data_IF_870505377212
#
_entry.id   IF_870505377212
#
_cell.length_a   1.000
_cell.length_b   1.000
_cell.length_c   1.000
_cell.angle_alpha   90.00
_cell.angle_beta   90.00
_cell.angle_gamma   90.00
#
_symmetry.space_group_name_H-M   'P 1'
#
loop_
_entity.id
_entity.type
_entity.pdbx_description
1 polymer ?
#
# COMPACT_ATOMS: atom_id res chain seq x y z
N UNK A 1 11.24 76.50 18.24
CA UNK A 1 10.83 75.69 17.77
C UNK A 1 12.32 74.79 17.08
N UNK A 2 12.36 73.14 17.18
CA UNK A 2 13.77 73.16 16.60
C UNK A 2 13.41 72.22 15.71
N UNK A 3 13.77 71.66 14.88
CA UNK A 3 14.34 70.43 13.23
C UNK A 3 15.22 70.55 13.19
N UNK A 4 15.46 69.14 13.58
CA UNK A 4 16.73 68.18 14.06
C UNK A 4 17.11 67.36 12.67
N UNK A 5 18.29 67.91 11.87
CA UNK A 5 18.57 67.20 10.73
C UNK A 5 19.32 65.79 11.05
N UNK A 6 19.92 64.88 9.95
CA UNK A 6 20.37 63.94 10.20
C UNK A 6 21.36 63.77 9.10
N UNK A 7 22.40 63.57 8.96
CA UNK A 7 23.11 63.29 7.76
C UNK A 7 23.89 62.13 7.30
N UNK A 8 24.17 61.76 5.46
CA UNK A 8 24.00 60.85 5.06
C UNK A 8 25.46 60.29 5.58
N UNK A 9 25.40 58.87 5.43
CA UNK A 9 27.03 58.39 6.09
C UNK A 9 27.56 57.37 4.72
N UNK A 10 28.69 57.37 4.28
CA UNK A 10 29.80 56.91 3.68
C UNK A 10 28.92 55.66 3.16
N UNK A 11 30.13 55.38 1.74
CA UNK A 11 29.94 53.91 0.88
C UNK A 11 31.17 53.29 1.48
N UNK A 12 30.51 51.70 1.56
CA UNK A 12 31.91 50.81 2.42
C UNK A 12 32.79 51.06 0.79
N UNK A 13 33.85 50.77 1.15
CA UNK A 13 34.78 50.91 0.01
C UNK A 13 35.69 49.36 -0.04
N UNK A 14 36.75 49.32 -1.41
CA UNK A 14 38.21 48.87 -1.04
C UNK A 14 37.80 46.98 -0.93
N UNK A 15 37.39 46.65 -2.40
CA UNK A 15 38.26 45.23 -2.52
C UNK A 15 39.66 45.10 -2.43
N UNK A 16 40.18 43.91 -1.20
CA UNK A 16 41.68 43.45 -1.18
C UNK A 16 41.09 41.97 -1.24
N UNK A 17 41.55 41.14 -2.17
CA UNK A 17 42.17 40.01 -2.91
C UNK A 17 43.51 39.55 -1.78
N UNK A 18 43.61 38.53 -1.45
CA UNK A 18 45.05 38.17 -1.10
C UNK A 18 45.24 36.53 -1.87
N UNK A 19 45.81 36.42 -2.62
CA UNK A 19 46.07 34.91 -2.93
C UNK A 19 46.33 33.74 -2.13
N UNK A 20 46.52 32.44 -2.97
CA UNK A 20 46.94 30.82 -1.78
C UNK A 20 47.88 30.52 -1.96
N UNK A 21 47.76 29.38 -1.62
CA UNK A 21 48.74 28.14 -1.22
C UNK A 21 48.93 28.04 -0.16
N UNK A 22 48.85 26.58 0.51
CA UNK A 22 49.09 25.45 0.34
C UNK A 22 49.15 24.43 1.24
N UNK A 23 48.98 23.33 0.13
CA UNK A 23 48.53 21.50 1.56
C UNK A 23 47.90 21.43 2.50
N UNK A 24 47.21 20.53 2.64
CA UNK A 24 46.85 19.73 3.52
C UNK A 24 45.17 18.79 2.84
N UNK A 25 45.94 17.78 1.93
CA UNK A 25 44.67 16.87 1.67
C UNK A 25 45.25 15.37 2.59
N UNK A 26 44.10 15.96 4.19
CA UNK A 26 44.12 14.14 4.75
C UNK A 26 42.73 13.91 4.68
N UNK A 27 43.02 12.48 4.46
CA UNK A 27 41.87 11.08 4.22
C UNK A 27 41.12 11.21 5.67
N UNK A 28 39.69 10.98 5.25
CA UNK A 28 38.79 10.44 6.62
C UNK A 28 37.27 9.89 5.57
N UNK A 29 38.36 8.85 4.57
CA UNK A 29 36.93 7.78 4.22
C UNK A 29 36.75 6.75 5.19
N UNK A 30 36.33 6.85 6.37
CA UNK A 30 35.99 5.86 7.30
C UNK A 30 34.86 4.57 6.53
N UNK A 31 35.51 3.41 6.03
CA UNK A 31 35.15 2.50 5.89
C UNK A 31 33.92 1.69 6.68
N UNK A 32 32.75 1.36 6.06
CA UNK A 32 31.80 0.29 6.42
C UNK A 32 32.84 -1.35 7.39
N UNK A 33 32.97 -1.49 8.39
CA UNK A 33 33.73 -2.58 9.54
C UNK A 33 32.59 -3.36 9.62
N UNK A 34 32.13 -4.70 8.85
CA UNK A 34 31.81 -5.95 8.54
C UNK A 34 32.77 -6.21 9.43
N UNK A 35 32.45 -7.53 10.44
CA UNK A 35 33.02 -7.86 11.33
C UNK A 35 31.83 -9.75 11.44
N UNK A 36 32.19 -10.57 10.86
CA UNK A 36 31.17 -12.13 11.28
C UNK A 36 33.04 -12.55 11.67
N UNK A 37 32.30 -14.06 12.21
CA UNK A 37 33.71 -14.84 13.25
C UNK A 37 33.79 -14.55 14.82
N UNK A 38 33.75 -15.38 15.48
CA UNK A 38 33.56 -16.81 15.40
C UNK A 38 33.63 -17.38 16.68
N UNK A 39 33.07 -18.43 17.79
CA UNK A 39 33.20 -18.83 18.75
C UNK A 39 34.90 -19.19 18.69
N UNK A 40 35.45 -20.01 20.06
CA UNK A 40 34.89 -20.91 21.04
C UNK A 40 35.21 -20.73 22.39
N UNK A 41 35.23 -21.78 23.41
CA UNK A 41 34.80 -22.75 24.41
C UNK A 41 35.12 -22.14 25.59
N UNK A 42 33.92 -22.82 26.82
CA UNK A 42 33.55 -23.46 28.19
C UNK A 42 34.86 -23.00 29.26
N UNK A 43 34.39 -22.74 29.98
CA UNK A 43 34.97 -22.72 31.56
C UNK A 43 33.62 -23.01 32.38
N UNK A 44 34.10 -24.09 33.38
CA UNK A 44 32.66 -24.34 34.33
C UNK A 44 32.97 -23.79 35.90
N UNK A 45 32.43 -23.23 36.64
CA UNK A 45 32.41 -23.55 38.31
C UNK A 45 31.10 -23.19 38.84
N UNK A 46 30.44 -24.09 39.87
CA UNK A 46 29.50 -24.76 40.56
C UNK A 46 30.33 -24.15 41.53
N UNK A 47 29.52 -23.78 42.90
CA UNK A 47 28.87 -24.38 43.88
C UNK A 47 27.66 -23.68 43.85
N UNK A 48 26.15 -24.39 44.77
CA UNK A 48 26.00 -24.98 45.39
C UNK A 48 25.05 -25.62 45.70
N UNK A 49 24.65 -27.22 46.42
CA UNK A 49 23.49 -27.81 47.00
C UNK A 49 24.01 -28.43 48.13
N UNK A 50 23.72 -28.93 49.08
CA UNK A 50 22.54 -29.47 48.92
C UNK A 50 21.36 -29.14 50.36
N UNK A 51 20.50 -29.92 51.02
CA UNK A 51 19.72 -30.89 50.80
C UNK A 51 17.89 -30.65 50.84
N UNK A 52 17.39 -32.02 50.33
CA UNK A 52 15.59 -32.05 49.99
C UNK A 52 15.23 -32.94 51.70
N UNK A 53 14.14 -32.36 51.56
CA UNK A 53 13.01 -33.49 52.26
C UNK A 53 11.84 -32.66 52.18
N UNK A 54 11.01 -33.87 51.14
CA UNK A 54 9.83 -34.75 51.68
C UNK A 54 8.62 -34.52 52.33
N UNK A 55 7.57 -35.57 52.13
CA UNK A 55 6.38 -35.05 52.69
C UNK A 55 5.75 -33.92 52.00
N UNK A 56 4.03 -34.23 51.58
CA UNK A 56 2.87 -35.10 51.75
C UNK A 56 2.12 -34.88 50.47
N UNK A 57 1.16 -35.70 50.14
CA UNK A 57 -0.14 -36.28 49.75
C UNK A 57 -1.08 -35.02 49.11
N UNK A 58 -1.86 -34.43 48.76
CA UNK A 58 -3.48 -34.29 49.00
C UNK A 58 -3.72 -33.70 47.56
N UNK A 59 -5.23 -34.01 47.02
CA UNK A 59 -6.22 -33.87 46.77
C UNK A 59 -6.12 -33.21 45.40
N UNK A 60 -7.32 -33.90 44.53
CA UNK A 60 -7.93 -32.94 43.03
C UNK A 60 -8.71 -31.40 43.75
N UNK A 61 -8.22 -31.20 42.59
CA UNK A 61 -9.83 -29.75 42.66
C UNK A 61 -10.12 -29.01 41.09
N UNK A 62 -11.28 -28.90 41.19
CA UNK A 62 -11.61 -29.18 39.51
C UNK A 62 -11.60 -27.36 39.01
N UNK A 63 -11.03 -27.51 38.13
CA UNK A 63 -10.97 -26.62 37.00
C UNK A 63 -12.63 -25.22 37.03
N UNK A 64 -13.03 -25.19 37.78
CA UNK A 64 -14.15 -24.35 37.59
C UNK A 64 -13.48 -22.72 37.62
N UNK A 65 -13.65 -22.36 36.03
CA UNK A 65 -12.77 -20.86 35.50
C UNK A 65 -14.40 -19.78 35.84
N UNK A 66 -14.33 -18.97 36.74
CA UNK A 66 -15.49 -17.95 36.72
C UNK A 66 -15.40 -17.30 35.68
N UNK A 67 -16.44 -16.91 34.82
CA UNK A 67 -16.30 -15.99 33.35
C UNK A 67 -16.05 -14.38 33.96
N UNK A 68 -15.27 -14.23 33.28
CA UNK A 68 -14.66 -12.36 32.80
C UNK A 68 -15.43 -11.82 32.17
N UNK A 69 -15.82 -10.64 32.65
CA UNK A 69 -16.71 -9.79 32.04
C UNK A 69 -16.23 -9.22 30.49
N UNK A 70 -17.64 -9.14 29.90
CA UNK A 70 -17.78 -7.88 29.02
C UNK A 70 -17.07 -8.16 27.70
N UNK A 71 -16.35 -9.03 27.10
CA UNK A 71 -15.92 -9.32 25.79
C UNK A 71 -16.13 -10.45 24.77
N UNK A 72 -17.02 -9.64 23.66
CA UNK A 72 -17.50 -11.30 22.85
C UNK A 72 -16.37 -11.86 22.38
N UNK A 73 -16.20 -13.54 22.81
CA UNK A 73 -15.28 -14.55 22.69
C UNK A 73 -15.35 -14.74 21.10
N UNK A 74 -14.47 -14.24 20.69
CA UNK A 74 -14.22 -14.91 18.88
C UNK A 74 -14.74 -16.10 18.86
N UNK A 75 -15.57 -16.40 17.65
CA UNK A 75 -15.79 -17.72 17.46
C UNK A 75 -14.74 -18.36 17.33
N UNK A 76 -13.97 -19.87 17.56
CA UNK A 76 -13.35 -20.68 17.07
C UNK A 76 -13.46 -21.56 16.25
N UNK A 77 -13.11 -21.51 15.18
CA UNK A 77 -13.79 -22.11 13.27
C UNK A 77 -12.66 -23.51 13.89
N UNK A 78 -13.62 -24.69 14.25
CA UNK A 78 -13.16 -25.78 14.13
C UNK A 78 -12.90 -26.25 11.95
N UNK A 79 -12.18 -27.46 11.90
CA UNK A 79 -12.01 -27.79 10.64
C UNK A 79 -13.48 -28.33 10.20
N UNK A 80 -14.32 -29.13 10.78
CA UNK A 80 -15.74 -29.31 10.52
C UNK A 80 -16.51 -28.47 10.14
N UNK A 81 -16.34 -26.96 11.06
CA UNK A 81 -17.29 -25.81 10.23
C UNK A 81 -17.05 -25.68 9.33
N UNK A 82 -15.05 -25.28 9.32
CA UNK A 82 -14.45 -25.08 7.74
C UNK A 82 -15.15 -25.89 6.37
N UNK A 83 -14.99 -27.07 7.09
CA UNK A 83 -15.78 -28.10 5.85
C UNK A 83 -16.97 -27.41 5.59
N UNK A 84 -18.08 -27.61 6.45
CA UNK A 84 -19.69 -27.42 6.37
C UNK A 84 -19.66 -25.92 5.62
N UNK A 85 -18.46 -25.00 5.55
CA UNK A 85 -18.71 -23.68 5.02
C UNK A 85 -18.08 -23.73 3.36
N UNK A 86 -17.38 -25.03 3.30
CA UNK A 86 -16.96 -25.15 1.94
C UNK A 86 -18.19 -26.02 0.88
N UNK A 87 -18.68 -26.72 1.53
CA UNK A 87 -19.71 -27.67 1.01
C UNK A 87 -21.31 -26.18 0.86
N UNK A 88 -21.73 -25.68 1.77
CA UNK A 88 -22.54 -24.68 1.38
C UNK A 88 -22.43 -23.98 0.47
N UNK A 89 -20.56 -23.16 0.33
CA UNK A 89 -20.34 -22.70 -0.84
C UNK A 89 -20.62 -23.44 -1.97
N UNK A 90 -20.04 -24.57 -2.25
CA UNK A 90 -20.05 -24.85 -3.56
C UNK A 90 -21.18 -25.39 -4.13
N UNK A 91 -22.50 -26.22 -3.05
CA UNK A 91 -23.73 -25.73 -3.44
C UNK A 91 -24.80 -24.38 -3.67
N UNK A 92 -24.22 -23.36 -2.70
CA UNK A 92 -24.47 -22.05 -3.03
C UNK A 92 -24.13 -21.78 -4.28
N UNK A 93 -22.90 -22.15 -5.20
CA UNK A 93 -22.54 -21.56 -6.26
C UNK A 93 -22.21 -22.44 -7.80
N UNK A 94 -22.78 -23.84 -7.85
CA UNK A 94 -23.50 -24.71 -8.31
C UNK A 94 -24.68 -24.96 -9.02
N UNK A 95 -25.45 -23.73 -8.86
CA UNK A 95 -27.13 -23.25 -8.82
C UNK A 95 -26.39 -22.39 -9.94
N UNK A 96 -27.04 -22.05 -11.26
CA UNK A 96 -26.76 -21.31 -12.36
C UNK A 96 -27.31 -20.13 -12.58
N UNK A 97 -27.83 -19.34 -11.29
CA UNK A 97 -28.43 -18.22 -10.93
C UNK A 97 -27.50 -17.08 -10.22
N UNK A 98 -27.18 -16.44 -11.40
CA UNK A 98 -26.57 -15.50 -10.80
C UNK A 98 -25.53 -14.72 -9.77
N UNK A 99 -24.42 -13.91 -9.91
CA UNK A 99 -23.20 -13.93 -8.94
C UNK A 99 -23.42 -12.71 -7.86
N UNK A 100 -24.58 -12.30 -7.74
CA UNK A 100 -24.89 -11.39 -6.61
C UNK A 100 -25.78 -12.06 -5.57
N UNK A 101 -26.53 -13.43 -5.90
CA UNK A 101 -27.45 -14.00 -4.66
C UNK A 101 -26.98 -14.72 -4.01
N UNK A 102 -25.27 -15.31 -3.97
CA UNK A 102 -25.31 -16.73 -3.41
C UNK A 102 -24.80 -16.44 -2.38
N UNK A 103 -24.55 -15.72 -1.46
CA UNK A 103 -24.39 -15.53 -0.11
C UNK A 103 -25.09 -15.74 0.83
N UNK A 104 -26.71 -15.40 0.41
CA UNK A 104 -27.84 -15.67 1.52
C UNK A 104 -27.81 -17.13 0.90
N UNK A 105 -28.07 -17.38 0.07
CA UNK A 105 -27.98 -18.83 -0.26
C UNK A 105 -26.89 -19.71 0.75
N UNK A 106 -25.52 -19.53 0.86
CA UNK A 106 -24.71 -20.05 1.70
C UNK A 106 -24.92 -19.95 2.91
N UNK A 107 -25.49 -18.85 3.39
CA UNK A 107 -25.72 -18.89 5.11
C UNK A 107 -26.58 -19.81 4.95
N UNK A 108 -27.77 -20.12 4.33
CA UNK A 108 -29.28 -20.49 4.69
C UNK A 108 -28.49 -22.30 4.53
N UNK A 109 -28.00 -22.47 3.80
CA UNK A 109 -27.38 -23.55 3.03
C UNK A 109 -26.24 -24.30 4.78
N UNK A 110 -25.77 -22.98 5.06
CA UNK A 110 -24.59 -23.35 6.49
C UNK A 110 -25.72 -23.22 7.47
N UNK A 111 -26.39 -22.23 7.82
CA UNK A 111 -27.23 -22.88 9.27
C UNK A 111 -28.52 -24.03 9.24
N UNK A 112 -28.51 -24.67 8.27
CA UNK A 112 -28.95 -26.26 7.89
C UNK A 112 -27.83 -27.38 8.12
N UNK A 113 -26.15 -27.18 7.85
CA UNK A 113 -25.38 -27.93 8.59
C UNK A 113 -24.88 -27.81 9.96
N UNK A 114 -25.03 -26.34 9.97
CA UNK A 114 -24.35 -25.86 11.80
C UNK A 114 -25.32 -25.10 12.78
N UNK A 115 -26.82 -25.70 13.04
CA UNK A 115 -28.13 -25.05 13.47
C UNK A 115 -27.37 -24.73 14.70
N UNK A 116 -26.50 -24.72 15.56
CA UNK A 116 -25.88 -24.54 16.77
C UNK A 116 -24.64 -23.05 16.75
N UNK A 117 -24.73 -22.50 15.65
CA UNK A 117 -23.64 -21.73 15.10
C UNK A 117 -24.50 -20.41 14.65
N UNK A 118 -24.33 -19.48 15.08
CA UNK A 118 -24.98 -17.78 14.78
C UNK A 118 -23.61 -17.33 13.65
N UNK A 119 -23.67 -17.36 12.45
CA UNK A 119 -23.06 -16.26 12.22
C UNK A 119 -24.04 -15.39 11.02
N UNK A 120 -23.03 -14.36 10.89
CA UNK A 120 -23.37 -13.20 9.46
C UNK A 120 -23.45 -13.40 8.26
N UNK A 121 -24.06 -13.70 7.04
CA UNK A 121 -23.66 -13.84 6.04
C UNK A 121 -22.21 -13.20 5.40
N UNK A 122 -21.86 -12.04 5.68
CA UNK A 122 -20.35 -11.34 5.55
C UNK A 122 -19.41 -12.12 6.09
N UNK A 123 -19.51 -12.92 7.49
CA UNK A 123 -18.70 -13.62 8.41
C UNK A 123 -18.10 -14.95 7.59
N UNK A 124 -19.45 -15.44 7.15
CA UNK A 124 -19.01 -16.65 6.60
C UNK A 124 -18.83 -16.14 5.14
N UNK A 125 -18.73 -15.64 4.07
CA UNK A 125 -18.22 -15.09 2.87
C UNK A 125 -17.02 -14.78 3.27
N UNK A 126 -16.57 -14.07 4.31
CA UNK A 126 -14.91 -14.01 4.48
C UNK A 126 -14.23 -15.09 5.07
N UNK A 127 -14.77 -16.13 5.66
CA UNK A 127 -14.07 -16.98 6.36
C UNK A 127 -14.01 -18.55 5.26
N UNK A 128 -14.93 -18.18 4.19
CA UNK A 128 -14.98 -18.84 3.09
C UNK A 128 -13.89 -18.60 2.17
N UNK A 129 -13.32 -16.91 2.06
CA UNK A 129 -12.58 -16.02 1.12
C UNK A 129 -11.56 -16.38 2.18
N UNK A 130 -10.99 -16.77 3.03
CA UNK A 130 -9.87 -17.16 4.14
C UNK A 130 -9.52 -18.19 3.96
N UNK A 131 -10.40 -19.46 3.82
CA UNK A 131 -10.44 -21.27 3.79
C UNK A 131 -9.65 -21.07 2.47
N UNK A 132 -10.32 -20.90 1.50
CA UNK A 132 -10.17 -20.84 0.16
C UNK A 132 -8.61 -20.02 -0.69
N UNK A 133 -8.19 -18.97 0.45
CA UNK A 133 -6.36 -18.80 0.21
C UNK A 133 -5.33 -19.19 1.28
N UNK A 134 -5.64 -19.61 2.24
CA UNK A 134 -5.03 -20.29 2.93
C UNK A 134 -4.26 -21.24 3.15
N UNK A 135 -4.95 -22.43 2.28
CA UNK A 135 -4.55 -23.71 1.42
C UNK A 135 -4.73 -24.72 2.52
N UNK A 136 -5.66 -24.72 3.59
CA UNK A 136 -6.29 -25.16 4.73
C UNK A 136 -6.79 -26.65 4.30
N UNK A 137 -7.17 -26.47 3.16
CA UNK A 137 -7.73 -28.50 2.93
C UNK A 137 -6.36 -28.81 1.62
N UNK A 138 -6.08 -30.19 0.89
CA UNK A 138 -5.77 -30.17 0.20
C UNK A 138 -6.74 -30.43 -1.21
N UNK A 139 -6.03 -30.52 -2.30
CA UNK A 139 -6.74 -30.27 -3.46
C UNK A 139 -7.63 -31.38 -3.86
N UNK A 140 -6.93 -32.78 -3.02
CA UNK A 140 -8.02 -33.61 -2.90
C UNK A 140 -9.16 -33.77 -2.26
N UNK A 141 -9.13 -33.07 -1.26
CA UNK A 141 -10.38 -32.79 -0.12
C UNK A 141 -11.36 -31.51 -0.53
N UNK A 142 -11.03 -30.50 -1.55
CA UNK A 142 -11.48 -29.35 -2.16
C UNK A 142 -12.44 -30.30 -3.35
N UNK A 143 -11.58 -31.27 -4.69
CA UNK A 143 -12.39 -31.95 -5.07
C UNK A 143 -13.25 -33.25 -4.37
N UNK A 144 -13.03 -33.86 -3.53
CA UNK A 144 -13.82 -34.47 -2.65
C UNK A 144 -15.11 -33.41 -1.88
N UNK A 145 -15.15 -32.61 -1.72
CA UNK A 145 -16.17 -31.49 -1.14
C UNK A 145 -16.63 -31.18 -2.31
N UNK A 146 -16.58 -30.92 -3.13
CA UNK A 146 -16.98 -30.12 -4.68
C UNK A 146 -17.91 -31.47 -5.05
N UNK A 147 -17.23 -32.75 -5.56
CA UNK A 147 -18.50 -33.95 -5.45
C UNK A 147 -19.47 -34.50 -4.35
N UNK A 148 -19.25 -34.37 -2.57
CA UNK A 148 -19.86 -33.62 -2.36
C UNK A 148 -21.49 -33.04 -2.69
N UNK A 149 -20.89 -32.06 -2.81
CA UNK A 149 -21.71 -30.60 -2.82
C UNK A 149 -22.55 -30.50 -4.39
N UNK A 150 -22.32 -31.40 -5.33
CA UNK A 150 -23.05 -31.58 -6.49
C UNK A 150 -23.46 -33.23 -6.53
N UNK A 151 -24.66 -33.39 -6.20
CA UNK A 151 -25.33 -34.65 -6.41
C UNK A 151 -25.69 -34.64 -7.78
N UNK A 152 -25.19 -35.56 -8.65
CA UNK A 152 -25.48 -35.98 -9.66
C UNK A 152 -26.35 -35.57 -10.70
N UNK A 153 -26.81 -34.45 -11.24
CA UNK A 153 -27.74 -34.41 -12.51
C UNK A 153 -27.80 -35.59 -13.16
N UNK A 154 -28.85 -36.51 -13.46
CA UNK A 154 -28.70 -37.64 -13.92
C UNK A 154 -28.58 -37.97 -15.43
N UNK A 155 -27.22 -37.47 -16.18
CA UNK A 155 -27.18 -37.48 -17.33
C UNK A 155 -25.27 -37.86 -17.37
N UNK A 156 -25.57 -39.37 -16.97
CA UNK A 156 -24.66 -40.54 -17.36
C UNK A 156 -25.20 -41.67 -17.77
N UNK A 157 -25.44 -41.85 -19.41
CA UNK A 157 -26.23 -43.03 -19.87
C UNK A 157 -25.59 -43.66 -21.15
N UNK A 158 -24.71 -42.34 -21.53
CA UNK A 158 -24.43 -42.70 -22.99
C UNK A 158 -23.19 -42.04 -23.15
N UNK A 159 -22.27 -42.76 -23.06
CA UNK A 159 -20.64 -42.16 -22.52
C UNK A 159 -19.43 -43.72 -22.98
N UNK A 160 -19.68 -44.53 -23.10
CA UNK A 160 -19.11 -45.90 -23.25
C UNK A 160 -18.56 -46.21 -24.87
N UNK A 161 -19.71 -45.16 -25.71
CA UNK A 161 -19.37 -45.91 -27.16
C UNK A 161 -18.17 -44.84 -27.91
N UNK A 162 -17.70 -43.53 -27.16
CA UNK A 162 -17.05 -42.94 -27.79
C UNK A 162 -15.30 -42.72 -28.01
N UNK A 163 -15.17 -43.74 -27.41
CA UNK A 163 -13.63 -44.18 -27.38
C UNK A 163 -12.94 -44.83 -28.14
N UNK A 164 -14.23 -45.71 -29.29
CA UNK A 164 -13.86 -46.73 -30.59
C UNK A 164 -13.24 -45.80 -31.88
N UNK A 165 -13.81 -44.55 -32.01
CA UNK A 165 -13.29 -44.50 -33.36
C UNK A 165 -12.57 -43.01 -33.40
N UNK A 166 -11.74 -42.78 -32.51
CA UNK A 166 -10.22 -42.41 -32.96
C UNK A 166 -8.84 -43.01 -33.46
N UNK A 167 -9.18 -43.95 -33.94
CA UNK A 167 -8.05 -44.35 -34.18
C UNK A 167 -7.70 -44.44 -36.26
N UNK A 168 -8.67 -44.23 -36.75
CA UNK A 168 -8.19 -44.17 -38.71
C UNK A 168 -9.36 -42.92 -39.14
N UNK A 169 -8.00 -41.97 -39.12
CA UNK A 169 -8.02 -40.99 -40.30
C UNK A 169 -7.15 -39.91 -40.27
N UNK A 170 -5.38 -40.57 -39.62
CA UNK A 170 -3.99 -40.26 -40.76
C UNK A 170 -3.86 -40.50 -41.57
N UNK A 171 -4.55 -39.76 -43.00
CA UNK A 171 -3.67 -39.72 -44.16
C UNK A 171 -4.61 -38.68 -44.85
N UNK A 172 -3.53 -37.82 -45.32
CA UNK A 172 -3.75 -36.85 -46.50
C UNK A 172 -4.24 -35.38 -47.18
N UNK A 173 -3.77 -34.20 -47.08
CA UNK A 173 -4.14 -33.14 -47.83
C UNK A 173 -4.50 -31.94 -47.56
N UNK A 174 -4.02 -31.01 -47.14
CA UNK A 174 -4.34 -29.73 -47.96
C UNK A 174 -5.69 -29.01 -47.92
N UNK A 175 -5.76 -27.42 -47.52
CA UNK A 175 -6.02 -26.67 -48.49
C UNK A 175 -7.74 -25.90 -47.93
N UNK A 176 -8.37 -25.07 -47.57
CA UNK A 176 -9.14 -23.73 -48.23
C UNK A 176 -10.66 -24.29 -47.60
N UNK A 177 -11.06 -23.25 -46.25
CA UNK A 177 -12.07 -22.46 -46.01
C UNK A 177 -13.52 -23.54 -46.66
N UNK A 178 -14.46 -22.92 -45.34
CA UNK A 178 -15.85 -23.28 -45.17
C UNK A 178 -16.06 -24.57 -44.51
N UNK A 179 -16.64 -24.30 -43.12
CA UNK A 179 -17.54 -25.13 -42.83
C UNK A 179 -18.26 -23.92 -41.68
N UNK A 180 -19.71 -24.38 -41.65
CA UNK A 180 -20.59 -23.00 -40.73
C UNK A 180 -20.35 -23.14 -39.22
N UNK A 181 -20.53 -21.96 -38.89
CA UNK A 181 -20.85 -21.36 -37.24
C UNK A 181 -22.60 -21.69 -36.94
N UNK A 182 -22.65 -22.54 -36.45
CA UNK A 182 -24.30 -23.21 -35.79
C UNK A 182 -24.53 -21.89 -34.84
N UNK A 183 -25.77 -20.76 -35.66
CA UNK A 183 -25.99 -20.04 -34.93
C UNK A 183 -27.26 -20.07 -33.75
N UNK A 184 -26.15 -20.25 -32.46
CA UNK A 184 -27.15 -20.44 -31.42
C UNK A 184 -27.73 -19.02 -31.08
N UNK A 185 -29.00 -18.59 -31.45
CA UNK A 185 -29.54 -17.82 -31.33
C UNK A 185 -29.62 -16.92 -29.81
N UNK A 186 -29.03 -16.31 -28.76
CA UNK A 186 -29.14 -15.24 -27.97
C UNK A 186 -28.88 -14.15 -28.30
N UNK A 187 -29.65 -13.43 -28.95
CA UNK A 187 -29.40 -12.20 -29.25
C UNK A 187 -29.57 -10.72 -28.45
N UNK A 188 -29.80 -10.68 -27.46
CA UNK A 188 -29.46 -9.62 -26.16
C UNK A 188 -28.69 -9.11 -26.14
N UNK A 189 -27.82 -9.95 -25.78
CA UNK A 189 -26.22 -9.55 -24.71
C UNK A 189 -25.43 -9.39 -25.96
N UNK A 190 -25.32 -9.46 -27.36
CA UNK A 190 -24.12 -9.05 -28.06
C UNK A 190 -23.96 -8.00 -28.73
N UNK A 191 -25.62 -7.74 -28.70
CA UNK A 191 -25.89 -5.99 -29.62
C UNK A 191 -25.49 -5.28 -28.93
N UNK A 192 -26.03 -5.51 -27.44
CA UNK A 192 -25.28 -4.64 -26.36
C UNK A 192 -23.43 -4.52 -26.07
N UNK A 193 -22.46 -5.26 -26.22
CA UNK A 193 -21.42 -5.33 -26.14
C UNK A 193 -21.22 -5.03 -27.49
N UNK A 194 -21.42 -4.76 -28.56
CA UNK A 194 -21.12 -4.53 -30.12
C UNK A 194 -21.14 -2.67 -29.85
N UNK A 195 -22.54 -2.68 -29.16
CA UNK A 195 -22.76 -0.73 -29.38
C UNK A 195 -21.92 -0.10 -28.05
N UNK A 196 -21.33 -0.92 -27.07
CA UNK A 196 -20.17 -0.67 -26.49
C UNK A 196 -18.76 -0.65 -26.85
N UNK A 197 -18.48 -1.45 -27.52
CA UNK A 197 -17.41 -1.23 -28.51
C UNK A 197 -17.24 -0.40 -29.42
N UNK A 198 -18.36 0.07 -30.22
CA UNK A 198 -18.21 0.65 -31.14
C UNK A 198 -18.63 2.50 -30.47
N UNK A 199 -19.26 2.72 -29.36
CA UNK A 199 -18.69 3.72 -28.78
C UNK A 199 -17.46 4.58 -28.46
N UNK A 200 -17.06 3.08 -27.85
CA UNK A 200 -15.12 3.06 -27.57
C UNK A 200 -14.36 3.64 -28.60
N UNK A 201 -15.02 2.89 -29.76
CA UNK A 201 -14.24 3.61 -31.05
C UNK A 201 -14.22 4.98 -31.24
N UNK A 202 -15.50 5.33 -31.83
CA UNK A 202 -16.17 6.73 -31.78
C UNK A 202 -15.29 7.28 -30.89
N UNK A 203 -15.19 7.20 -29.81
CA UNK A 203 -14.72 8.06 -28.40
C UNK A 203 -12.74 8.33 -28.77
N UNK A 204 -12.42 7.18 -29.27
CA UNK A 204 -11.00 7.47 -29.74
C UNK A 204 -10.59 7.94 -30.92
N UNK A 205 -11.18 7.20 -31.92
CA UNK A 205 -11.61 8.44 -33.43
C UNK A 205 -11.39 9.87 -32.76
N UNK A 206 -12.16 10.32 -32.33
CA UNK A 206 -12.28 11.56 -31.69
C UNK A 206 -11.29 12.34 -31.30
N UNK A 207 -11.28 11.19 -29.97
CA UNK A 207 -9.87 12.05 -29.26
C UNK A 207 -8.57 12.31 -30.11
N UNK A 208 -8.09 10.79 -30.82
CA UNK A 208 -7.35 11.14 -31.72
C UNK A 208 -7.25 12.25 -32.55
N UNK A 209 -8.44 12.62 -32.94
CA UNK A 209 -8.53 13.91 -34.34
C UNK A 209 -8.23 14.97 -33.42
N UNK A 210 -8.97 15.52 -32.24
CA UNK A 210 -8.67 16.21 -31.40
C UNK A 210 -7.21 16.47 -31.01
N UNK A 211 -6.20 15.41 -30.81
CA UNK A 211 -4.67 15.65 -30.46
C UNK A 211 -4.02 15.96 -31.42
N UNK A 212 -4.07 15.91 -32.85
CA UNK A 212 -3.93 16.02 -33.88
C UNK A 212 -3.99 17.16 -34.26
N UNK A 213 -5.05 18.00 -33.56
CA UNK A 213 -5.70 19.81 -33.90
C UNK A 213 -4.54 20.40 -32.84
N UNK A 214 -4.43 19.85 -31.50
CA UNK A 214 -4.05 20.95 -30.68
C UNK A 214 -2.13 20.06 -30.54
N UNK A 215 -1.71 21.62 -30.48
CA UNK A 215 -0.48 21.78 -29.89
C UNK A 215 0.25 21.29 -28.45
N UNK A 216 1.32 20.74 -28.46
CA UNK A 216 1.82 20.04 -27.43
C UNK A 216 1.68 20.58 -26.15
N UNK A 217 1.55 22.26 -26.67
CA UNK A 217 1.65 23.47 -25.34
C UNK A 217 0.24 23.51 -24.44
N UNK A 218 -0.61 22.97 -25.66
CA UNK A 218 -2.22 22.74 -25.25
C UNK A 218 -2.82 22.08 -24.77
N UNK A 219 -2.03 20.31 -25.09
CA UNK A 219 -3.06 19.38 -24.63
C UNK A 219 -3.48 18.59 -22.79
N UNK A 220 -4.24 18.78 -22.65
CA UNK A 220 -4.51 18.41 -21.24
C UNK A 220 -3.90 17.61 -20.42
N UNK A 221 -3.78 18.03 -19.30
CA UNK A 221 -3.28 16.97 -18.28
C UNK A 221 -3.83 15.44 -17.99
N UNK A 222 -3.32 14.61 -18.45
CA UNK A 222 -3.66 13.23 -18.25
C UNK A 222 -3.75 12.81 -16.15
N UNK A 223 -4.66 12.61 -15.96
CA UNK A 223 -4.83 12.12 -14.61
C UNK A 223 -4.00 10.77 -14.61
N UNK A 224 -3.49 10.75 -13.42
CA UNK A 224 -2.75 9.24 -13.07
C UNK A 224 -3.74 8.26 -12.72
N UNK A 225 -4.42 7.61 -13.85
CA UNK A 225 -5.34 6.26 -13.50
C UNK A 225 -4.89 5.42 -12.50
N UNK A 226 -5.93 5.44 -11.57
CA UNK A 226 -6.12 4.33 -10.41
C UNK A 226 -5.82 2.25 -11.43
N UNK A 227 -5.23 1.39 -10.93
CA UNK A 227 -4.95 0.18 -11.54
C UNK A 227 -6.84 -0.73 -11.02
N UNK A 228 -7.76 -0.17 -11.48
CA UNK A 228 -9.06 -1.01 -10.75
C UNK A 228 -9.07 -1.73 -12.08
N UNK A 229 -10.28 -2.75 -11.69
CA UNK A 229 -10.32 -3.89 -12.96
C UNK A 229 -11.00 -3.25 -14.14
N UNK A 230 -12.12 -1.96 -13.75
CA UNK A 230 -12.81 -1.72 -14.84
C UNK A 230 -11.54 -0.66 -15.83
N UNK A 231 -10.93 0.17 -15.00
CA UNK A 231 -9.79 0.87 -15.85
C UNK A 231 -8.76 0.00 -16.94
N UNK A 232 -8.41 -1.69 -16.51
CA UNK A 232 -7.71 -2.63 -16.98
C UNK A 232 -8.79 -3.27 -17.92
N UNK A 233 -10.29 -3.43 -18.19
CA UNK A 233 -10.89 -3.52 -19.06
C UNK A 233 -10.57 -2.64 -20.10
N UNK A 234 -11.19 -1.05 -19.90
CA UNK A 234 -11.12 -0.30 -21.17
C UNK A 234 -9.84 -0.06 -21.45
N UNK A 235 -8.60 -0.11 -20.85
CA UNK A 235 -7.56 -0.41 -21.65
C UNK A 235 -7.16 -1.59 -22.38
N UNK A 236 -7.70 -2.72 -22.30
CA UNK A 236 -7.25 -4.24 -23.28
C UNK A 236 -8.07 -3.75 -24.06
N UNK A 237 -9.59 -3.52 -23.94
CA UNK A 237 -10.60 -3.24 -25.29
C UNK A 237 -9.92 -2.30 -26.42
N UNK A 238 -9.35 -1.29 -25.96
CA UNK A 238 -8.97 -0.13 -26.76
C UNK A 238 -7.60 -0.64 -27.47
N UNK A 239 -6.63 -1.62 -26.73
CA UNK A 239 -5.38 -1.57 -27.15
C UNK A 239 -5.39 -2.16 -28.41
N UNK A 240 -5.86 -3.07 -28.66
CA UNK A 240 -6.64 -4.04 -29.82
C UNK A 240 -6.82 -3.27 -31.28
N UNK A 241 -7.79 -1.95 -30.90
CA UNK A 241 -7.90 -1.04 -32.06
C UNK A 241 -7.20 -0.13 -32.35
N UNK A 242 -5.84 0.46 -31.36
CA UNK A 242 -4.70 0.85 -31.29
C UNK A 242 -3.82 0.09 -32.55
N UNK A 243 -3.61 -1.08 -32.37
CA UNK A 243 -2.90 -1.31 -33.65
C UNK A 243 -2.97 -1.26 -34.75
N UNK A 244 -4.34 -1.04 -35.11
CA UNK A 244 -4.44 -0.66 -36.50
C UNK A 244 -4.19 0.96 -37.10
N UNK A 245 -4.46 1.77 -36.15
CA UNK A 245 -4.11 3.24 -36.16
C UNK A 245 -2.49 3.03 -35.84
N UNK A 246 -1.76 2.48 -35.34
CA UNK A 246 -0.44 2.62 -34.95
C UNK A 246 0.36 1.96 -36.69
N UNK A 247 -0.46 1.02 -37.10
CA UNK A 247 0.28 0.67 -38.58
C UNK A 247 -0.21 1.38 -39.62
N UNK A 248 -0.94 2.49 -39.70
CA UNK A 248 -1.03 3.50 -40.35
C UNK A 248 -0.54 4.44 -40.55
N UNK A 249 0.60 5.02 -39.12
CA UNK A 249 1.29 5.99 -38.82
C UNK A 249 2.49 6.19 -39.88
N UNK A 250 2.59 7.24 -40.15
CA UNK A 250 3.95 7.87 -41.01
C UNK A 250 5.04 8.52 -40.31
N UNK A 251 5.08 8.85 -39.17
CA UNK A 251 5.71 9.78 -38.46
C UNK A 251 6.19 9.38 -37.12
N UNK A 252 6.69 9.59 -36.45
CA UNK A 252 6.94 10.01 -34.73
C UNK A 252 5.96 10.92 -34.27
N UNK A 253 5.55 12.24 -34.83
CA UNK A 253 4.23 13.01 -34.41
C UNK A 253 2.77 12.65 -34.59
N UNK A 254 2.43 11.70 -35.24
CA UNK A 254 1.05 10.90 -35.69
C UNK A 254 1.07 9.83 -34.14
N UNK A 255 2.39 9.28 -34.46
CA UNK A 255 2.53 8.28 -33.40
C UNK A 255 1.98 8.76 -31.55
N UNK A 256 2.65 9.48 -31.56
CA UNK A 256 2.54 10.59 -30.45
C UNK A 256 1.28 11.11 -30.41
N UNK A 257 0.21 11.52 -31.09
CA UNK A 257 -0.69 12.00 -31.34
C UNK A 257 -1.47 11.18 -31.15
N UNK A 258 -1.79 9.81 -31.83
CA UNK A 258 -2.65 8.65 -32.04
C UNK A 258 -2.32 8.18 -29.95
N UNK A 259 -0.98 8.26 -29.34
CA UNK A 259 -0.86 7.31 -28.36
C UNK A 259 -1.61 8.12 -27.32
N UNK A 260 -1.11 9.59 -26.77
CA UNK A 260 -2.31 10.40 -26.26
C UNK A 260 -3.83 10.57 -26.41
N UNK A 261 -3.90 10.56 -27.57
CA UNK A 261 -5.15 10.47 -28.41
C UNK A 261 -5.89 9.31 -27.23
N UNK A 262 -5.50 7.79 -27.57
CA UNK A 262 -5.73 6.92 -26.89
C UNK A 262 -5.90 6.73 -25.62
N UNK A 263 -4.71 7.70 -24.70
CA UNK A 263 -4.89 7.89 -22.80
C UNK A 263 -5.92 8.78 -22.36
N UNK A 264 -5.96 9.63 -23.87
CA UNK A 264 -7.37 10.89 -23.41
C UNK A 264 -8.73 9.75 -23.61
N UNK A 265 -8.97 9.33 -24.63
CA UNK A 265 -10.16 8.58 -24.60
C UNK A 265 -10.53 7.44 -23.45
N UNK A 266 -8.86 6.70 -23.26
CA UNK A 266 -9.52 6.08 -21.84
C UNK A 266 -9.96 6.90 -20.53
N UNK A 267 -9.32 8.21 -20.27
CA UNK A 267 -9.57 8.81 -19.68
C UNK A 267 -11.11 9.15 -19.27
N UNK A 268 -11.86 9.89 -20.55
CA UNK A 268 -12.86 9.74 -21.20
C UNK A 268 -13.91 8.65 -20.49
N UNK A 269 -13.54 7.56 -21.29
CA UNK A 269 -14.53 6.35 -20.92
C UNK A 269 -14.67 6.12 -19.52
N UNK A 270 -13.64 6.40 -18.59
CA UNK A 270 -13.73 6.19 -17.12
C UNK A 270 -14.40 7.13 -16.32
N UNK A 271 -14.38 8.45 -17.55
CA UNK A 271 -14.86 9.65 -16.54
C UNK A 271 -13.77 10.51 -15.37
N UNK A 272 -12.31 10.61 -16.21
CA UNK A 272 -11.17 10.94 -15.32
C UNK A 272 -11.49 12.32 -15.42
N UNK A 273 -11.48 13.75 -14.31
CA UNK A 273 -11.45 14.59 -14.44
C UNK A 273 -9.80 14.72 -15.45
N UNK A 274 -9.91 15.51 -16.26
CA UNK A 274 -9.19 16.35 -16.68
C UNK A 274 -8.50 17.60 -16.44
N UNK A 275 -7.37 18.15 -16.45
CA UNK A 275 -7.62 18.87 -16.41
C UNK A 275 -6.74 20.10 -17.10
N UNK A 276 -7.73 21.20 -17.54
CA UNK A 276 -7.49 22.19 -18.76
C UNK A 276 -6.91 23.36 -18.37
N UNK A 277 -6.38 23.32 -17.02
CA UNK A 277 -5.63 24.30 -16.39
C UNK A 277 -4.39 24.29 -16.81
N UNK A 278 -3.95 24.93 -18.30
CA UNK A 278 -2.81 25.23 -18.81
C UNK A 278 -1.38 25.62 -17.80
N UNK A 279 -0.14 24.86 -18.11
CA UNK A 279 0.56 24.82 -16.89
C UNK A 279 0.77 26.01 -15.84
N UNK A 280 -1.00 25.46 -15.04
CA UNK A 280 -0.48 25.90 -13.53
C UNK A 280 0.98 24.94 -12.80
N UNK A 281 1.57 25.27 -12.66
CA UNK A 281 2.76 24.82 -11.63
C UNK A 281 1.77 25.82 -10.79
N UNK A 282 1.57 24.45 -10.11
CA UNK A 282 1.26 24.71 -8.34
C UNK A 282 2.30 25.05 -8.07
N UNK A 283 2.63 26.58 -7.38
CA UNK A 283 3.66 27.59 -7.02
C UNK A 283 2.91 27.40 -5.21
N UNK A 284 2.82 26.36 -4.72
CA UNK A 284 2.16 25.99 -3.49
C UNK A 284 3.17 26.19 -2.71
N UNK A 285 3.58 27.47 -1.94
CA UNK A 285 4.65 28.15 -1.03
C UNK A 285 4.98 26.76 -0.16
N UNK A 286 4.51 25.85 -0.71
CA UNK A 286 4.85 24.25 0.15
C UNK A 286 5.62 24.14 1.08
N UNK A 287 6.06 24.13 2.56
CA UNK A 287 6.99 23.98 3.11
C UNK A 287 7.92 22.67 3.07
N UNK A 288 9.26 22.72 2.42
CA UNK A 288 9.76 22.05 2.04
C UNK A 288 9.57 20.48 2.89
N UNK A 289 9.96 19.34 2.49
CA UNK A 289 9.34 18.30 2.64
C UNK A 289 10.71 18.07 4.26
N UNK A 290 12.18 18.79 3.66
CA UNK A 290 12.63 18.54 4.92
C UNK A 290 12.33 19.43 6.28
N UNK A 291 11.49 20.52 6.05
CA UNK A 291 11.23 21.41 7.17
C UNK A 291 10.23 20.73 8.05
N UNK A 292 9.27 20.08 7.33
CA UNK A 292 7.95 19.08 7.96
C UNK A 292 8.87 18.63 8.85
N UNK A 293 10.14 17.57 8.21
CA UNK A 293 10.45 16.35 9.03
C UNK A 293 11.12 16.88 10.21
N UNK A 294 11.63 18.17 9.90
CA UNK A 294 12.54 18.45 11.12
C UNK A 294 11.42 19.24 12.76
N UNK A 295 10.63 20.00 12.12
CA UNK A 295 9.40 20.46 13.02
C UNK A 295 8.29 19.17 13.81
N UNK A 296 8.36 18.07 12.78
CA UNK A 296 8.13 17.13 13.38
C UNK A 296 8.83 16.50 14.86
N UNK A 297 9.60 16.33 14.27
CA UNK A 297 11.20 15.48 15.48
C UNK A 297 11.01 16.30 16.49
N UNK A 298 11.10 17.88 16.52
CA UNK A 298 10.95 18.67 17.46
C UNK A 298 9.88 18.51 18.22
N UNK A 299 8.68 18.58 17.42
CA UNK A 299 7.23 18.38 18.14
C UNK A 299 7.13 16.98 18.96
N UNK A 300 7.36 16.07 18.35
CA UNK A 300 7.57 14.56 18.80
C UNK A 300 8.06 14.32 20.67
N UNK A 301 9.87 15.27 19.94
CA UNK A 301 10.83 15.76 21.43
C UNK A 301 9.89 16.52 22.68
N UNK A 302 9.23 17.59 21.93
CA UNK A 302 8.59 18.50 23.17
C UNK A 302 7.41 17.72 24.15
N UNK A 303 6.66 16.81 23.03
CA UNK A 303 5.45 16.21 23.66
C UNK A 303 6.13 14.81 24.49
N UNK A 304 7.67 14.00 23.90
CA UNK A 304 7.95 13.68 24.89
C UNK A 304 8.59 14.02 26.39
N UNK A 305 9.11 14.97 26.17
CA UNK A 305 9.61 15.83 27.72
C UNK A 305 8.27 15.91 28.43
N UNK A 306 7.33 16.15 28.06
CA UNK A 306 6.03 17.07 28.88
C UNK A 306 5.43 15.91 29.22
N UNK A 307 5.41 14.45 28.63
CA UNK A 307 5.63 13.49 29.28
C UNK A 307 6.29 12.66 30.39
N UNK A 308 7.38 12.95 30.31
CA UNK A 308 8.97 12.34 31.34
C UNK A 308 8.84 13.33 32.20
N UNK A 309 8.05 14.95 32.08
CA UNK A 309 7.92 16.03 33.15
C UNK A 309 6.83 15.59 34.18
N UNK A 310 5.39 15.18 33.70
CA UNK A 310 3.93 14.70 34.17
C UNK A 310 4.76 13.36 35.21
N UNK A 311 5.67 12.51 34.89
CA UNK A 311 5.91 11.20 35.30
C UNK A 311 6.77 11.70 36.61
N UNK A 312 7.31 12.08 36.35
CA UNK A 312 8.77 13.16 37.51
C UNK A 312 7.89 13.84 38.40
N UNK A 313 6.89 14.54 38.33
CA UNK A 313 5.67 14.52 39.11
C UNK A 313 4.65 13.87 39.97
N UNK A 314 5.25 12.94 39.46
CA UNK A 314 4.68 11.76 40.45
C UNK A 314 3.22 11.18 39.94
N UNK A 315 2.73 11.34 38.58
CA UNK A 315 1.59 11.23 37.84
C UNK A 315 2.08 9.60 36.72
N UNK A 316 1.35 8.74 37.63
CA UNK A 316 1.29 7.26 37.48
C UNK A 316 0.27 6.71 36.07
N UNK A 317 -0.36 7.57 36.21
CA UNK A 317 -1.49 6.76 34.61
C UNK A 317 -1.00 5.99 33.68
N UNK A 318 -1.80 5.05 33.47
CA UNK A 318 -0.98 3.73 32.90
C UNK A 318 -0.24 4.33 30.98
N UNK A 319 -1.00 5.81 30.35
CA UNK A 319 -0.91 5.72 29.14
C UNK A 319 0.59 7.33 29.41
N UNK A 320 0.74 6.92 29.89
CA UNK A 320 1.93 8.10 30.68
C UNK A 320 3.02 6.56 31.43
N UNK A 321 3.23 6.13 31.87
CA UNK A 321 3.80 5.16 32.53
C UNK A 321 4.08 3.92 31.25
N UNK A 322 3.25 4.06 30.18
CA UNK A 322 3.81 3.38 28.98
C UNK A 322 4.79 4.05 27.71
N UNK A 323 4.48 5.20 28.22
CA UNK A 323 5.19 5.84 27.14
C UNK A 323 6.93 6.35 27.68
N UNK A 324 6.73 6.24 29.13
CA UNK A 324 8.58 6.21 29.49
C UNK A 324 8.56 5.01 29.18
N UNK A 325 8.12 3.80 29.87
CA UNK A 325 8.57 2.61 29.33
C UNK A 325 9.56 2.61 27.96
N UNK A 326 8.47 3.21 27.20
CA UNK A 326 8.74 3.42 25.59
C UNK A 326 9.81 4.01 25.12
N UNK A 327 10.00 5.29 26.02
CA UNK A 327 11.13 6.02 26.30
C UNK A 327 12.71 5.50 26.40
N UNK A 328 12.86 4.67 27.09
CA UNK A 328 13.76 3.82 27.56
C UNK A 328 13.71 2.31 27.03
N UNK A 329 12.99 1.91 25.94
CA UNK A 329 13.34 0.71 25.37
C UNK A 329 14.03 0.43 24.95
N UNK A 330 15.05 -0.69 25.17
CA UNK A 330 16.25 -0.87 24.91
C UNK A 330 17.13 -0.13 25.80
N UNK A 331 17.23 0.51 26.69
CA UNK A 331 18.02 0.34 28.00
C UNK A 331 17.71 -0.62 29.16
N UNK A 332 18.79 -0.61 29.98
CA UNK A 332 18.73 -1.28 30.87
C UNK A 332 17.94 -0.57 31.98
N UNK A 333 17.06 0.43 31.82
CA UNK A 333 16.66 1.54 32.71
C UNK A 333 15.25 0.60 33.35
N UNK A 334 14.52 0.09 34.51
CA UNK A 334 13.90 0.07 34.81
C UNK A 334 13.28 0.97 35.76
N UNK A 335 11.78 0.86 35.51
CA UNK A 335 10.97 1.95 36.44
C UNK A 335 10.99 1.82 37.86
N UNK A 336 11.48 1.09 38.20
CA UNK A 336 11.89 0.41 39.53
C UNK A 336 12.98 0.49 40.08
N UNK A 337 13.75 1.35 39.69
CA UNK A 337 15.62 1.73 40.02
C UNK A 337 15.40 3.21 40.86
N UNK A 338 16.05 2.82 42.09
CA UNK A 338 16.14 4.48 42.81
C UNK A 338 16.60 5.52 41.67
N UNK A 339 17.45 5.26 40.87
CA UNK A 339 17.91 6.37 39.73
C UNK A 339 17.12 7.02 38.91
N UNK A 340 16.08 6.04 38.58
CA UNK A 340 14.74 7.04 37.81
C UNK A 340 15.09 8.12 37.75
N UNK A 341 15.16 8.88 38.51
CA UNK A 341 14.52 10.47 38.38
C UNK A 341 15.63 10.69 38.12
N UNK A 342 16.96 10.46 38.46
CA UNK A 342 18.20 11.54 37.55
C UNK A 342 18.53 10.77 36.19
N UNK A 343 17.52 9.47 35.98
CA UNK A 343 18.37 9.05 34.43
C UNK A 343 16.92 9.65 33.81
N UNK A 344 15.67 10.22 34.20
CA UNK A 344 14.65 11.16 33.66
C UNK A 344 15.03 12.22 33.54
N UNK A 345 15.91 13.14 34.31
CA UNK A 345 16.40 14.28 33.93
C UNK A 345 17.57 14.33 32.91
N UNK A 346 18.55 13.53 32.75
CA UNK A 346 19.34 13.17 31.68
C UNK A 346 18.62 12.94 30.18
N UNK A 347 17.66 12.15 30.43
CA UNK A 347 16.90 12.46 29.01
C UNK A 347 16.24 13.45 28.87
N UNK A 348 15.31 13.66 29.75
CA UNK A 348 14.97 14.98 29.43
C UNK A 348 15.74 16.48 28.66
N UNK A 349 17.62 16.42 29.02
CA UNK A 349 17.87 17.01 28.70
C UNK A 349 18.61 16.63 27.28
N UNK A 350 19.00 15.68 27.11
CA UNK A 350 19.62 14.81 25.80
C UNK A 350 18.18 15.28 25.04
N UNK A 351 16.99 15.07 24.98
CA UNK A 351 15.65 15.92 23.87
C UNK A 351 15.93 17.06 24.04
N UNK A 352 16.59 18.11 24.86
CA UNK A 352 16.41 19.57 24.85
C UNK A 352 17.60 19.91 23.72
N UNK A 353 18.97 19.44 24.24
CA UNK A 353 20.01 19.46 23.36
C UNK A 353 19.86 18.86 21.54
N UNK A 354 18.53 18.03 22.06
CA UNK A 354 18.67 17.39 20.10
C UNK A 354 17.20 18.35 19.78
N UNK A 355 16.59 19.20 20.14
CA UNK A 355 15.51 20.27 19.81
C UNK A 355 16.23 21.18 19.62
N UNK A 356 17.67 21.69 20.28
CA UNK A 356 18.25 22.71 20.07
C UNK A 356 18.92 22.19 18.61
N UNK A 357 19.90 20.97 18.39
CA UNK A 357 20.58 20.97 17.46
C UNK A 357 19.39 20.87 16.15
N UNK A 358 18.27 20.27 16.39
CA UNK A 358 17.38 20.71 14.85
C UNK A 358 16.95 21.83 14.69
N UNK A 359 16.56 22.79 16.16
CA UNK A 359 16.12 23.80 15.22
C UNK A 359 17.24 24.96 14.44
N UNK A 360 18.40 24.77 15.59
CA UNK A 360 19.73 25.15 14.25
C UNK A 360 20.19 24.70 12.91
N UNK A 361 19.22 23.54 12.97
CA UNK A 361 19.49 23.08 11.57
C UNK A 361 18.22 23.65 10.29
N UNK A 362 16.90 23.62 11.22
CA UNK A 362 15.89 24.73 10.65
C UNK A 362 16.44 25.54 10.39
N UNK A 363 17.03 26.53 11.17
CA UNK A 363 17.35 27.71 11.30
C UNK A 363 18.35 28.12 9.55
N UNK A 364 19.21 27.11 9.53
CA UNK A 364 20.41 27.00 8.49
C UNK A 364 20.15 26.87 7.22
N UNK A 365 19.15 26.18 7.08
CA UNK A 365 18.66 25.44 5.78
C UNK A 365 17.42 26.51 5.52
N UNK A 366 16.68 27.27 6.15
CA UNK A 366 15.92 28.35 5.70
C UNK A 366 16.48 29.42 5.71
N UNK A 367 17.72 30.30 6.11
CA UNK A 367 18.52 31.09 5.43
C UNK A 367 19.13 30.45 4.48
N UNK A 368 19.65 29.61 3.61
CA UNK A 368 20.51 28.90 2.33
C UNK A 368 19.65 28.80 1.46
N UNK A 369 18.31 28.29 1.79
CA UNK A 369 17.34 28.53 0.65
C UNK A 369 16.53 30.08 0.59
N UNK A 370 16.43 31.42 1.81
CA UNK A 370 16.19 32.32 1.39
C UNK A 370 17.18 33.09 0.26
N UNK A 371 18.58 32.83 0.82
CA UNK A 371 19.73 33.32 0.16
C UNK A 371 19.60 32.69 -1.38
N UNK A 372 19.39 31.37 -1.70
CA UNK A 372 19.04 30.97 -2.96
C UNK A 372 18.33 31.36 -3.84
N UNK A 373 17.12 31.88 -3.07
CA UNK A 373 15.91 32.30 -3.67
C UNK A 373 16.32 33.68 -4.41
N UNK A 374 17.11 34.20 -3.26
CA UNK A 374 17.16 35.74 -3.48
C UNK A 374 18.40 35.93 -4.78
N UNK A 375 19.48 35.69 -4.45
CA UNK A 375 20.22 35.40 -5.95
C UNK A 375 19.81 34.67 -6.77
N UNK A 376 18.47 34.01 -6.90
CA UNK A 376 17.75 33.23 -8.12
C UNK A 376 16.86 34.90 -9.07
N UNK A 377 16.11 34.95 -7.86
CA UNK A 377 15.26 36.58 -8.39
C UNK A 377 16.47 37.45 -9.02
N UNK A 378 17.59 38.08 -8.44
CA UNK A 378 18.78 39.12 -8.80
C UNK A 378 19.47 38.36 -9.81
N UNK A 379 19.35 37.25 -10.29
CA UNK A 379 20.08 36.69 -11.93
C UNK A 379 18.84 36.83 -13.00
N UNK A 380 17.58 36.85 -12.59
CA UNK A 380 16.04 37.12 -13.19
C UNK A 380 15.39 38.23 -13.36
N UNK A 381 16.20 39.11 -12.88
CA UNK A 381 15.70 40.44 -12.96
C UNK A 381 16.62 41.35 -13.29
N UNK A 382 17.28 41.89 -14.79
CA UNK A 382 18.81 42.37 -15.38
C UNK A 382 17.95 44.08 -14.94
N UNK A 383 16.70 44.34 -15.32
CA UNK A 383 16.15 45.41 -15.70
C UNK A 383 16.33 46.96 -14.46
N UNK A 384 17.17 46.68 -13.88
CA UNK A 384 17.29 47.70 -12.54
C UNK A 384 18.62 48.26 -12.10
N UNK A 385 19.14 48.46 -13.19
CA UNK A 385 20.51 49.29 -13.13
C UNK A 385 20.90 49.54 -14.37
N UNK A 386 19.92 50.41 -15.37
CA UNK A 386 20.38 51.78 -16.28
C UNK A 386 19.61 52.48 -15.43
#
# INVERSE_FOLDING_TARGET
MESNGTRKGPLPGGRQGASGAGAGRDSMRTASRARGAARPPSSSSHPSSPPAGLVSAGSSRAQQSAPATGGVRRMRWTTQMNSNALRAYFRAKGGETGGFAYRARMHRLFAELEPSVTVTEQNLADRVRYILRSNTFDVTELERLRREAVPSSGENAAAEDAAAQLAERTANVDAAVNTPVVVDSNDDGTVAQELELEQMRSTLEEAIVETRSTTLENRPRLPRLALSKRNRAVVRALNPMLVTYLEASRDLCETDSILFGAALAVCRIIGAKLSTAGRATGQSSAIPAWRIRIEERIAKARALIGRLICFRSGNTRPRIVRTVRMAFAGTNVSLSQPDIMQKLTERIDDLKQRIAAWGKRNRRYTERSTRFNQNRLFQSDPEVAL
#
